data_IF_532746904353
#
_entry.id   IF_532746904353
#
_cell.length_a   1.000
_cell.length_b   1.000
_cell.length_c   1.000
_cell.angle_alpha   90.00
_cell.angle_beta   90.00
_cell.angle_gamma   90.00
#
_symmetry.space_group_name_H-M   'P 1'
#
loop_
_entity.id
_entity.type
_entity.pdbx_description
1 polymer ?
#
# COMPACT_ATOMS: atom_id res chain seq x y z
N UNK A 1 -3.79 3.67 -17.24
CA UNK A 1 -5.20 3.37 -17.59
C UNK A 1 -5.95 2.56 -18.56
N UNK A 2 -6.69 1.38 -18.19
CA UNK A 2 -6.64 1.05 -20.16
C UNK A 2 -8.26 1.01 -20.20
N UNK A 3 -8.43 1.11 -21.92
CA UNK A 3 -9.55 1.30 -22.29
C UNK A 3 -10.51 -0.40 -22.33
N UNK A 4 -11.50 -0.34 -21.79
CA UNK A 4 -12.58 -1.88 -21.46
C UNK A 4 -14.18 -1.41 -22.10
N UNK A 5 -14.23 -2.54 -22.42
CA UNK A 5 -15.71 -2.47 -22.84
C UNK A 5 -16.76 -2.83 -21.62
N UNK A 6 -17.67 -2.09 -21.14
CA UNK A 6 -18.44 -1.96 -19.95
C UNK A 6 -20.30 -2.33 -19.98
N UNK A 7 -20.11 -3.36 -19.55
CA UNK A 7 -22.09 -2.87 -19.56
C UNK A 7 -22.40 -2.46 -18.71
N UNK A 8 -23.18 -2.05 -18.88
CA UNK A 8 -23.93 -0.80 -17.58
C UNK A 8 -24.90 -2.23 -16.91
N UNK A 9 -24.97 -2.45 -15.77
CA UNK A 9 -26.08 -3.27 -15.09
C UNK A 9 -27.31 -2.76 -14.79
N UNK A 10 -27.59 -1.23 -15.56
CA UNK A 10 -29.26 -0.72 -15.01
C UNK A 10 -29.60 -0.37 -16.51
N UNK A 11 -29.10 -0.93 -17.58
CA UNK A 11 -29.74 -0.51 -18.80
C UNK A 11 -29.16 -1.78 -20.22
N UNK A 12 -28.11 -1.93 -19.40
CA UNK A 12 -27.44 -3.32 -20.41
C UNK A 12 -26.83 -2.97 -21.49
N UNK A 13 -26.71 -1.69 -21.35
CA UNK A 13 -25.78 -0.70 -22.97
C UNK A 13 -24.42 -1.23 -22.81
N UNK A 14 -23.85 -1.78 -23.58
CA UNK A 14 -22.16 -1.57 -23.63
C UNK A 14 -21.53 -0.01 -24.29
N UNK A 15 -20.68 0.44 -22.97
CA UNK A 15 -19.66 1.45 -23.45
C UNK A 15 -18.15 1.13 -23.11
N UNK A 16 -17.38 1.53 -23.57
CA UNK A 16 -16.19 2.40 -23.93
C UNK A 16 -15.75 2.93 -22.17
N UNK A 17 -14.79 2.81 -21.76
CA UNK A 17 -14.68 3.22 -20.31
C UNK A 17 -13.09 3.00 -19.70
N UNK A 18 -12.29 4.17 -19.52
CA UNK A 18 -11.19 3.81 -18.82
C UNK A 18 -11.54 3.46 -17.47
N UNK A 19 -10.28 2.56 -17.66
CA UNK A 19 -10.58 2.07 -15.76
C UNK A 19 -8.97 1.79 -15.55
N UNK A 20 -9.08 2.11 -13.75
CA UNK A 20 -7.88 2.52 -13.25
C UNK A 20 -7.13 0.45 -13.17
N UNK A 21 -6.27 0.15 -13.21
CA UNK A 21 -5.64 -0.96 -12.76
C UNK A 21 -4.40 -0.66 -11.58
N UNK A 22 -3.73 0.56 -11.85
CA UNK A 22 -3.18 0.74 -10.73
C UNK A 22 -3.05 2.67 -10.17
N UNK A 23 -2.52 2.45 -9.04
CA UNK A 23 -2.46 4.12 -8.57
C UNK A 23 -1.14 4.32 -7.81
N UNK A 24 -0.13 5.00 -8.39
CA UNK A 24 0.84 5.27 -7.99
C UNK A 24 0.80 6.67 -7.25
N UNK A 25 0.81 6.85 -6.23
CA UNK A 25 0.21 7.98 -5.12
C UNK A 25 1.15 9.38 -4.74
N UNK A 26 2.72 8.40 -4.91
CA UNK A 26 3.03 9.49 -4.83
C UNK A 26 4.11 9.83 -6.28
N UNK A 27 3.58 9.27 -7.02
CA UNK A 27 3.79 10.26 -8.51
C UNK A 27 2.63 11.61 -8.74
N UNK A 28 1.26 11.00 -8.65
CA UNK A 28 -0.10 11.40 -8.87
C UNK A 28 -1.04 11.34 -7.48
N UNK A 29 -0.07 12.49 -6.59
CA UNK A 29 -1.13 12.59 -5.06
C UNK A 29 -2.77 12.86 -5.47
N UNK A 30 -2.88 13.37 -6.31
CA UNK A 30 -5.15 13.83 -6.62
C UNK A 30 -5.51 12.05 -6.73
N UNK A 31 -4.64 11.37 -7.33
CA UNK A 31 -5.67 9.74 -7.28
C UNK A 31 -5.57 9.50 -5.96
N UNK A 32 -4.64 9.36 -5.32
CA UNK A 32 -5.01 9.12 -3.44
C UNK A 32 -6.07 9.93 -3.07
N UNK A 33 -6.59 10.83 -3.19
CA UNK A 33 -7.94 11.73 -2.62
C UNK A 33 -9.05 11.43 -3.40
N UNK A 34 -8.86 11.15 -4.75
CA UNK A 34 -10.01 10.20 -5.73
C UNK A 34 -10.05 8.62 -5.47
N UNK A 35 -9.05 7.95 -4.35
CA UNK A 35 -9.52 6.66 -4.41
C UNK A 35 -10.06 7.31 -2.28
N UNK A 36 -9.95 7.81 -2.13
CA UNK A 36 -10.20 7.79 -0.64
C UNK A 36 -12.13 8.29 -0.77
N UNK A 37 -11.82 9.43 -1.33
CA UNK A 37 -13.72 9.53 -2.53
C UNK A 37 -14.24 8.90 -2.95
N UNK A 38 -13.59 7.30 -3.07
CA UNK A 38 -14.54 5.93 -4.08
C UNK A 38 -14.73 6.41 -5.40
N UNK A 39 -14.20 7.40 -6.01
CA UNK A 39 -14.01 8.08 -7.61
C UNK A 39 -13.39 7.07 -8.62
N UNK A 40 -12.41 6.63 -7.96
CA UNK A 40 -11.61 6.37 -8.88
C UNK A 40 -12.28 4.56 -9.81
N UNK A 41 -12.74 3.99 -9.22
CA UNK A 41 -13.47 3.14 -9.77
C UNK A 41 -14.70 2.79 -9.89
N UNK A 42 -15.18 4.59 -10.19
CA UNK A 42 -16.77 4.49 -10.56
C UNK A 42 -16.90 5.59 -11.93
N UNK A 43 -17.78 4.33 -13.14
CA UNK A 43 -18.16 5.46 -14.39
C UNK A 43 -19.32 5.54 -14.35
N UNK A 44 -19.84 6.77 -15.28
CA UNK A 44 -21.26 7.01 -15.30
C UNK A 44 -21.59 6.21 -16.72
N UNK A 45 -22.70 5.66 -16.91
CA UNK A 45 -23.36 5.22 -18.03
C UNK A 45 -23.72 6.81 -19.18
N UNK A 46 -23.24 6.64 -20.09
CA UNK A 46 -23.60 7.37 -20.93
C UNK A 46 -24.83 7.51 -22.12
N UNK A 47 -25.64 6.26 -21.26
CA UNK A 47 -26.67 6.33 -21.91
C UNK A 47 -28.11 6.56 -20.53
N UNK A 48 -27.81 6.00 -19.47
CA UNK A 48 -28.84 6.46 -18.93
C UNK A 48 -28.46 6.50 -17.40
N UNK A 49 -27.11 7.52 -17.22
CA UNK A 49 -26.98 8.59 -16.54
C UNK A 49 -26.58 7.94 -15.28
N UNK A 50 -26.77 6.33 -14.96
CA UNK A 50 -26.25 6.31 -13.44
C UNK A 50 -24.87 5.88 -13.61
N UNK A 51 -24.32 6.04 -12.30
CA UNK A 51 -23.00 5.37 -11.81
C UNK A 51 -23.27 3.88 -11.27
N UNK A 52 -22.07 3.64 -12.14
CA UNK A 52 -21.37 2.05 -11.38
C UNK A 52 -20.06 1.84 -11.55
N UNK A 53 -20.08 1.22 -10.06
CA UNK A 53 -18.55 0.80 -9.79
C UNK A 53 -18.26 0.02 -10.71
N UNK A 54 -16.68 -0.28 -11.27
CA UNK A 54 -16.08 -1.12 -11.93
C UNK A 54 -15.44 -1.91 -11.15
N UNK A 55 -15.75 -3.39 -10.91
CA UNK A 55 -15.06 -4.43 -10.50
C UNK A 55 -14.09 -4.64 -11.24
N UNK A 56 -13.21 -4.29 -10.89
CA UNK A 56 -11.66 -4.30 -11.82
C UNK A 56 -10.49 -4.50 -10.96
N UNK A 57 -9.69 -5.43 -11.15
CA UNK A 57 -8.13 -5.60 -10.70
C UNK A 57 -7.39 -4.05 -10.07
N UNK A 58 -7.03 -3.99 -8.56
CA UNK A 58 -6.82 -2.12 -8.28
C UNK A 58 -5.33 -2.23 -7.75
N UNK A 59 -4.56 -2.09 -8.02
CA UNK A 59 -2.82 -1.87 -7.74
C UNK A 59 -2.71 -0.36 -6.96
N UNK A 60 -2.74 -0.04 -5.85
CA UNK A 60 -2.15 0.64 -4.68
C UNK A 60 -1.01 0.97 -4.90
N UNK A 61 0.17 2.11 -4.87
CA UNK A 61 1.00 2.01 -5.11
C UNK A 61 1.52 3.21 -4.33
N UNK A 62 2.29 3.71 -2.98
CA UNK A 62 2.85 4.22 -2.27
C UNK A 62 4.00 4.27 -2.25
N UNK A 63 5.35 5.10 -3.28
CA UNK A 63 6.80 4.54 -3.18
C UNK A 63 7.09 5.53 -1.76
N UNK A 64 6.81 6.72 -1.85
CA UNK A 64 7.04 7.68 0.02
C UNK A 64 7.33 7.07 0.83
N UNK A 65 5.90 6.02 0.89
CA UNK A 65 6.12 4.96 2.30
C UNK A 65 6.65 3.52 1.93
N UNK A 66 6.95 3.20 1.14
CA UNK A 66 7.53 1.77 0.35
C UNK A 66 6.70 1.21 1.01
N UNK A 67 5.22 1.11 -0.07
CA UNK A 67 3.85 -0.45 0.14
C UNK A 67 3.45 -0.53 -1.22
N UNK A 68 2.76 -1.40 -1.07
CA UNK A 68 1.53 -1.88 -2.01
C UNK A 68 1.00 -2.49 -1.91
N UNK A 69 -0.97 -2.23 -2.30
CA UNK A 69 -1.82 -3.35 -2.04
C UNK A 69 -2.04 -3.36 -3.42
N UNK A 70 -3.02 -4.76 -3.08
CA UNK A 70 -3.31 -5.32 -4.70
C UNK A 70 -4.36 -5.50 -4.02
N UNK A 71 -5.69 -5.23 -5.11
CA UNK A 71 -7.19 -5.24 -4.79
C UNK A 71 -7.06 -6.64 -6.13
N UNK A 72 -7.85 -7.69 -5.41
CA UNK A 72 -8.89 -8.75 -6.60
C UNK A 72 -10.12 -8.85 -6.81
N UNK A 73 -10.51 -8.71 -8.00
CA UNK A 73 -11.78 -9.06 -7.51
C UNK A 73 -12.16 -10.37 -7.61
N UNK A 74 -13.28 -10.78 -6.73
CA UNK A 74 -13.57 -12.47 -6.27
C UNK A 74 -13.66 -13.34 -7.47
N UNK A 75 -14.57 -12.56 -8.37
CA UNK A 75 -14.76 -12.68 -10.07
C UNK A 75 -13.82 -13.50 -10.70
N UNK A 76 -12.54 -12.85 -9.92
CA UNK A 76 -11.40 -13.63 -10.79
C UNK A 76 -10.79 -15.09 -9.74
N UNK A 77 -10.93 -15.31 -9.23
CA UNK A 77 -10.69 -16.63 -8.25
C UNK A 77 -11.34 -17.94 -9.04
N UNK A 78 -12.52 -17.87 -9.70
CA UNK A 78 -12.97 -18.66 -10.92
C UNK A 78 -11.65 -18.90 -12.27
N UNK A 79 -10.73 -18.06 -12.43
CA UNK A 79 -10.41 -18.25 -13.74
C UNK A 79 -9.05 -18.73 -12.63
N UNK A 80 -8.54 -19.79 -13.84
CA UNK A 80 -7.44 -20.85 -12.91
C UNK A 80 -5.64 -20.38 -13.68
N UNK A 81 -6.10 -19.39 -14.56
CA UNK A 81 -5.01 -18.42 -14.96
C UNK A 81 -4.65 -17.38 -13.83
N UNK A 82 -5.09 -17.40 -12.87
CA UNK A 82 -5.59 -15.94 -12.11
C UNK A 82 -4.05 -16.35 -11.13
N UNK A 83 -4.10 -18.25 -10.62
CA UNK A 83 -3.04 -18.42 -10.02
C UNK A 83 -2.02 -18.86 -10.32
N UNK A 84 -1.33 -19.35 -11.65
CA UNK A 84 0.05 -19.36 -12.09
C UNK A 84 0.39 -17.93 -11.60
N UNK A 85 0.41 -16.72 -11.36
CA UNK A 85 0.78 -15.77 -10.93
C UNK A 85 1.59 -15.83 -9.11
N UNK A 86 0.71 -16.67 -8.59
CA UNK A 86 1.08 -17.23 -6.86
C UNK A 86 2.17 -18.36 -6.60
N UNK A 87 2.37 -17.97 -6.25
CA UNK A 87 3.45 -19.38 -5.06
C UNK A 87 2.59 -19.97 -4.02
N UNK A 88 2.82 -21.01 -3.93
CA UNK A 88 2.13 -21.52 -2.96
C UNK A 88 1.35 -20.66 -1.00
N UNK A 89 2.27 -19.36 -1.00
CA UNK A 89 2.34 -18.54 0.44
C UNK A 89 1.71 -17.56 -0.14
N UNK A 90 1.00 -17.20 -1.30
CA UNK A 90 -0.10 -16.01 -1.73
C UNK A 90 0.97 -15.22 -2.37
N UNK A 91 2.34 -15.25 -2.59
CA UNK A 91 3.09 -13.89 -3.04
C UNK A 91 3.35 -14.12 -4.60
N UNK A 92 3.76 -13.17 -5.51
CA UNK A 92 3.23 -13.29 -6.78
C UNK A 92 4.92 -13.79 -7.42
N UNK A 93 5.07 -14.64 -8.41
CA UNK A 93 5.71 -15.64 -8.49
C UNK A 93 7.10 -14.83 -9.32
N UNK A 94 6.86 -13.98 -9.98
CA UNK A 94 7.71 -13.14 -11.05
C UNK A 94 8.18 -11.71 -10.40
N UNK A 95 8.24 -11.53 -9.30
CA UNK A 95 8.86 -10.97 -8.28
C UNK A 95 10.80 -10.61 -8.45
N UNK A 96 10.98 -11.45 -8.83
CA UNK A 96 12.66 -11.70 -9.03
C UNK A 96 13.43 -11.40 -10.02
N UNK A 97 12.67 -10.85 -11.03
CA UNK A 97 13.03 -10.14 -12.10
C UNK A 97 14.20 -9.20 -12.25
N UNK A 98 14.45 -8.07 -11.36
CA UNK A 98 15.00 -7.27 -11.04
C UNK A 98 15.51 -6.92 -9.93
N UNK A 99 16.65 -7.37 -10.04
CA UNK A 99 18.26 -6.98 -8.58
C UNK A 99 17.94 -5.37 -8.74
N UNK A 100 17.58 -4.89 -7.64
CA UNK A 100 17.91 -3.23 -7.90
C UNK A 100 16.47 -2.82 -7.09
N UNK A 101 14.85 -3.23 -7.59
CA UNK A 101 14.06 -2.88 -7.15
C UNK A 101 13.59 -2.84 -5.65
N UNK A 102 12.75 -2.34 -4.91
CA UNK A 102 12.51 -3.12 -3.64
C UNK A 102 11.38 -3.54 -3.47
N UNK A 103 11.23 -4.50 -2.58
CA UNK A 103 10.68 -5.95 -2.57
C UNK A 103 9.09 -5.39 -1.95
N UNK A 104 8.73 -4.36 -1.72
CA UNK A 104 7.74 -3.19 -1.50
C UNK A 104 6.37 -3.52 -2.63
N UNK A 105 7.24 -3.48 -3.90
CA UNK A 105 6.83 -3.56 -4.97
C UNK A 105 6.26 -4.72 -5.60
N UNK A 106 7.12 -5.62 -5.45
CA UNK A 106 6.25 -7.31 -5.68
C UNK A 106 6.08 -8.15 -4.80
N UNK A 107 6.12 -7.47 -3.33
CA UNK A 107 4.86 -8.34 -2.41
C UNK A 107 4.15 -7.54 -2.09
N UNK A 108 3.01 -7.02 -3.38
CA UNK A 108 1.46 -6.49 -2.85
C UNK A 108 0.98 -7.00 -1.65
N UNK A 109 0.77 -6.02 -0.14
CA UNK A 109 -0.48 -6.87 0.41
C UNK A 109 -1.44 -6.99 -0.76
N UNK A 110 -2.42 -8.78 -0.77
CA UNK A 110 -3.59 -8.69 -1.59
C UNK A 110 -4.95 -8.54 -0.36
N UNK A 111 -5.57 -7.66 -1.17
CA UNK A 111 -7.20 -7.94 -0.33
C UNK A 111 -8.22 -8.79 -1.58
N UNK A 112 -9.49 -8.61 -1.13
CA UNK A 112 -10.33 -9.04 -1.85
C UNK A 112 -11.91 -8.15 -1.79
N UNK A 113 -11.49 -7.11 -1.44
CA UNK A 113 -12.81 -6.10 -0.87
C UNK A 113 -11.77 -4.73 -0.87
N UNK A 114 -12.88 -3.68 -1.63
CA UNK A 114 -12.26 -2.31 -1.52
C UNK A 114 -12.32 -1.86 -0.35
N UNK A 115 -13.32 -2.13 0.38
CA UNK A 115 -13.17 -1.53 1.98
C UNK A 115 -12.60 -2.04 2.83
N UNK A 116 -11.83 -3.29 2.68
CA UNK A 116 -10.75 -4.08 2.95
C UNK A 116 -9.38 -2.98 2.58
N UNK A 117 -9.26 -2.95 1.72
CA UNK A 117 -7.92 -2.09 1.07
C UNK A 117 -8.53 -0.99 1.69
N UNK A 118 -8.90 0.19 1.85
CA UNK A 118 -9.45 1.20 2.15
C UNK A 118 -8.40 1.29 4.11
N UNK A 119 -8.93 0.22 4.67
CA UNK A 119 -8.88 -0.05 6.06
C UNK A 119 -7.35 -0.62 6.11
N UNK A 120 -6.76 -1.22 5.86
CA UNK A 120 -5.69 -1.40 5.73
C UNK A 120 -4.91 -0.37 5.06
N UNK A 121 -4.99 0.22 4.51
CA UNK A 121 -4.14 1.81 3.82
C UNK A 121 -4.42 2.15 5.01
N UNK A 122 -5.24 2.78 5.61
CA UNK A 122 -5.42 3.33 6.93
C UNK A 122 -4.60 3.40 8.10
N UNK A 123 -4.53 1.43 8.52
CA UNK A 123 -3.64 1.21 9.06
C UNK A 123 -1.95 1.28 8.92
N UNK A 124 -1.93 1.13 7.58
CA UNK A 124 -0.19 1.56 6.88
C UNK A 124 -0.18 2.87 7.62
N UNK A 125 -0.51 4.02 6.75
CA UNK A 125 -0.11 5.12 7.48
C UNK A 125 -0.32 5.60 8.94
N UNK A 126 -1.46 4.61 9.93
CA UNK A 126 -1.30 5.29 11.05
C UNK A 126 0.18 4.58 11.80
N UNK A 127 0.54 3.28 11.13
CA UNK A 127 1.92 2.52 11.80
C UNK A 127 3.01 3.51 11.18
N UNK A 128 3.07 3.93 10.21
CA UNK A 128 4.07 4.70 9.91
C UNK A 128 4.07 6.20 10.90
N UNK A 129 3.13 6.80 11.23
CA UNK A 129 2.97 8.43 11.88
C UNK A 129 3.55 7.71 13.00
N UNK A 130 3.46 6.49 13.82
CA UNK A 130 4.09 6.36 14.84
C UNK A 130 5.21 5.83 15.03
N UNK A 131 5.92 5.21 14.01
CA UNK A 131 6.84 5.27 14.09
C UNK A 131 7.56 6.55 13.76
N UNK A 132 7.50 7.20 12.83
CA UNK A 132 7.97 8.46 12.76
C UNK A 132 8.25 9.40 13.94
N UNK A 133 6.85 9.45 15.00
CA UNK A 133 6.91 10.20 16.28
C UNK A 133 7.81 9.42 17.26
N UNK A 134 8.25 8.46 17.24
CA UNK A 134 8.82 7.41 18.44
C UNK A 134 10.69 7.82 17.45
N UNK A 135 10.37 8.23 16.23
CA UNK A 135 12.14 8.54 15.93
C UNK A 135 12.14 10.24 16.82
N UNK A 136 10.90 10.86 16.59
CA UNK A 136 10.85 12.15 16.94
C UNK A 136 10.95 12.24 18.86
N UNK A 137 11.10 11.58 19.54
CA UNK A 137 10.81 11.67 20.76
C UNK A 137 12.44 12.23 21.26
N UNK A 138 12.48 13.64 21.52
CA UNK A 138 14.05 13.97 21.88
C UNK A 138 14.33 12.62 23.01
N UNK A 139 15.79 12.33 22.68
CA UNK A 139 16.75 11.19 23.99
C UNK A 139 16.61 12.06 25.15
N UNK A 140 15.77 12.17 26.29
CA UNK A 140 16.18 12.40 27.23
C UNK A 140 17.46 11.95 27.77
N UNK A 141 18.98 12.70 28.02
CA UNK A 141 19.79 12.47 28.47
C UNK A 141 20.02 12.24 29.88
N UNK A 142 19.62 10.75 30.25
CA UNK A 142 19.24 10.40 31.06
C UNK A 142 21.12 10.29 32.28
N UNK A 143 21.16 11.14 33.14
CA UNK A 143 22.11 11.31 33.88
C UNK A 143 24.01 11.50 33.75
N UNK A 144 24.22 12.47 33.66
CA UNK A 144 26.07 12.72 33.44
C UNK A 144 25.78 11.88 34.57
N UNK A 145 26.70 10.95 34.18
CA UNK A 145 28.21 11.28 34.81
C UNK A 145 29.45 10.79 34.07
N UNK A 146 30.56 11.98 34.10
CA UNK A 146 31.19 12.54 33.36
C UNK A 146 32.60 11.10 32.77
N UNK A 147 32.54 10.96 31.70
CA UNK A 147 34.41 10.75 31.41
C UNK A 147 34.27 11.02 29.57
N UNK A 148 34.89 11.85 29.53
CA UNK A 148 35.83 11.63 27.95
C UNK A 148 35.28 11.89 26.58
N UNK A 149 35.32 13.23 26.31
CA UNK A 149 35.27 13.21 24.69
C UNK A 149 36.16 12.60 23.91
N UNK A 150 35.53 11.76 23.31
CA UNK A 150 35.77 11.26 21.51
C UNK A 150 35.03 11.05 20.08
N UNK A 151 35.56 11.79 19.53
CA UNK A 151 35.36 11.27 17.75
C UNK A 151 34.30 10.32 17.52
N UNK A 152 33.45 10.01 18.27
CA UNK A 152 32.36 9.56 17.70
C UNK A 152 30.42 10.18 17.01
N UNK A 153 30.75 11.47 17.50
CA UNK A 153 29.65 12.19 17.34
C UNK A 153 28.71 12.71 15.67
N UNK A 154 29.38 12.53 15.00
CA UNK A 154 29.06 12.72 13.12
C UNK A 154 28.42 11.38 12.57
N UNK A 155 28.44 10.08 13.44
CA UNK A 155 27.53 8.77 12.56
C UNK A 155 26.07 8.71 13.16
N UNK A 156 26.00 9.54 14.12
CA UNK A 156 24.22 9.43 14.66
C UNK A 156 23.19 10.01 13.92
N UNK A 157 23.36 11.02 12.66
CA UNK A 157 22.64 11.98 12.02
C UNK A 157 22.05 10.70 11.03
N UNK A 158 23.10 9.59 10.27
CA UNK A 158 22.57 9.29 9.12
C UNK A 158 22.27 7.43 9.72
N UNK A 159 21.88 7.32 10.94
CA UNK A 159 21.48 5.50 11.07
C UNK A 159 19.83 5.26 11.52
N UNK A 160 18.97 6.19 11.17
CA UNK A 160 17.84 6.17 10.86
C UNK A 160 17.57 5.13 9.54
N UNK A 161 18.12 4.34 9.07
CA UNK A 161 18.02 3.32 7.82
C UNK A 161 18.66 2.54 8.56
N UNK A 162 17.48 1.02 9.04
CA UNK A 162 17.72 -0.49 8.83
C UNK A 162 19.01 -0.86 9.59
N UNK A 163 18.39 -1.62 10.92
CA UNK A 163 19.02 -3.00 11.52
C UNK A 163 18.39 -3.20 12.77
N UNK A 164 17.94 -2.32 13.10
CA UNK A 164 17.80 -3.07 14.70
C UNK A 164 16.18 -3.29 15.05
N UNK A 165 15.64 -4.54 14.72
CA UNK A 165 14.34 -5.01 15.35
C UNK A 165 14.77 -6.51 15.55
N UNK A 166 15.73 -6.79 16.44
CA UNK A 166 15.63 -7.59 17.58
C UNK A 166 15.09 -7.70 18.76
N UNK A 167 13.97 -7.64 18.86
CA UNK A 167 13.35 -7.90 20.19
C UNK A 167 14.07 -8.18 21.21
N UNK A 168 13.65 -6.92 22.04
CA UNK A 168 13.49 -7.51 23.58
C UNK A 168 12.02 -6.75 23.82
N UNK A 169 11.24 -8.01 24.21
CA UNK A 169 9.80 -7.84 24.45
C UNK A 169 10.25 -7.49 25.66
N UNK A 170 9.25 -5.71 26.50
CA UNK A 170 8.95 -5.39 27.48
C UNK A 170 8.31 -6.13 28.75
N UNK A 171 8.71 -6.46 29.57
CA UNK A 171 7.55 -6.72 30.24
C UNK A 171 6.68 -6.33 30.87
N UNK A 172 5.39 -6.66 30.95
CA UNK A 172 4.52 -6.17 31.70
C UNK A 172 4.43 -5.61 32.72
N UNK A 173 4.44 -3.94 32.85
CA UNK A 173 4.19 -3.62 34.44
C UNK A 173 3.10 -3.96 35.35
N UNK A 174 3.77 -4.68 36.67
CA UNK A 174 2.22 -4.78 37.07
C UNK A 174 1.87 -3.24 37.85
N UNK A 175 1.06 -3.40 38.79
CA UNK A 175 0.15 -2.33 39.02
C UNK A 175 0.84 -1.25 39.89
#
# INVERSE_FOLDING_TARGET
MEQCEVQCPHCQRKQQTEVWSSLNVTHDPELKEKFWARKIKVTECRYCKKQTFIDAPLLYHDMEHRFSVQYLPLSLLDQPDLYDQFDSAGFLEKADIFPGFADYIWKPHIVFDIAEMMRYLLFRYRLIELSNRRCNVPHHPGHSHMAAMGLWDVVSLLTCRREELIWNACPAKPA
#
